data_IF_375798283126
#
_entry.id   IF_375798283126
#
_cell.length_a   1.000
_cell.length_b   1.000
_cell.length_c   1.000
_cell.angle_alpha   90.00
_cell.angle_beta   90.00
_cell.angle_gamma   90.00
#
_symmetry.space_group_name_H-M   'P 1'
#
loop_
_entity.id
_entity.type
_entity.pdbx_description
1 polymer ?
#
# COMPACT_ATOMS: atom_id res chain seq x y z
N UNK A 1 -2.61 2.27 0.89
CA UNK A 1 -3.71 1.79 0.55
C UNK A 1 -4.98 2.48 0.00
N UNK A 2 -5.04 2.12 -1.18
CA UNK A 2 -6.80 2.57 -2.21
C UNK A 2 -7.63 2.44 -1.43
N UNK A 3 -8.82 3.23 -1.00
CA UNK A 3 -9.80 2.79 -1.06
C UNK A 3 -10.72 2.56 -2.07
N UNK A 4 -11.18 1.76 -1.80
CA UNK A 4 -11.95 0.68 -2.95
C UNK A 4 -13.07 1.09 -2.99
N UNK A 5 -13.89 2.16 -3.76
CA UNK A 5 -15.02 2.61 -3.74
C UNK A 5 -15.33 1.97 -5.56
N UNK A 6 -16.97 1.80 -5.34
CA UNK A 6 -18.03 0.89 -6.54
C UNK A 6 -17.42 2.06 -7.73
N UNK A 7 -17.90 1.07 -8.70
CA UNK A 7 -17.44 1.52 -10.10
C UNK A 7 -18.08 2.53 -10.38
N UNK A 8 -19.34 2.96 -10.05
CA UNK A 8 -20.05 4.61 -10.69
C UNK A 8 -19.56 5.56 -10.04
N UNK A 9 -19.11 5.48 -8.17
CA UNK A 9 -17.70 5.94 -7.63
C UNK A 9 -16.56 6.82 -8.44
N UNK A 10 -16.29 5.43 -8.65
CA UNK A 10 -14.61 5.12 -9.07
C UNK A 10 -14.42 6.44 -10.24
N UNK A 11 -15.54 6.47 -11.31
CA UNK A 11 -15.82 7.06 -12.75
C UNK A 11 -16.26 8.63 -12.30
N UNK A 12 -16.34 9.07 -10.58
CA UNK A 12 -16.90 10.32 -10.59
C UNK A 12 -15.15 10.85 -9.93
N UNK A 13 -14.96 9.86 -9.35
CA UNK A 13 -13.55 9.89 -8.41
C UNK A 13 -12.63 9.91 -9.39
N UNK A 14 -12.14 9.32 -10.23
CA UNK A 14 -11.26 9.52 -11.22
C UNK A 14 -10.81 11.08 -11.89
N UNK A 15 -12.17 11.59 -11.75
CA UNK A 15 -12.03 12.96 -12.79
C UNK A 15 -11.73 13.87 -11.39
N UNK A 16 -11.56 13.72 -10.17
CA UNK A 16 -11.10 15.05 -8.85
C UNK A 16 -9.59 14.56 -8.92
N UNK A 17 -8.80 16.08 -9.21
CA UNK A 17 -7.85 16.03 -8.70
C UNK A 17 -7.38 17.11 -7.63
N UNK A 18 -6.18 16.52 -6.99
CA UNK A 18 -5.34 17.67 -5.88
C UNK A 18 -4.89 18.87 -6.60
N UNK A 19 -4.43 20.09 -6.14
CA UNK A 19 -3.49 20.85 -6.54
C UNK A 19 -2.63 21.02 -5.38
N UNK A 20 -1.11 20.65 -6.01
CA UNK A 20 0.15 20.91 -5.03
C UNK A 20 0.81 22.36 -5.45
N UNK A 21 1.12 22.78 -4.66
CA UNK A 21 2.35 24.04 -5.04
C UNK A 21 3.87 23.41 -4.82
N UNK A 22 4.45 23.70 -5.95
CA UNK A 22 5.99 23.02 -6.17
C UNK A 22 6.77 23.88 -5.58
N UNK A 23 7.37 23.41 -4.11
CA UNK A 23 8.76 23.85 -3.75
C UNK A 23 9.55 23.11 -3.76
N UNK A 24 10.22 23.90 -5.01
CA UNK A 24 11.88 23.10 -5.97
C UNK A 24 12.79 23.59 -5.40
N UNK A 25 13.67 23.09 -4.41
CA UNK A 25 15.02 23.86 -3.82
C UNK A 25 16.28 23.27 -4.88
N UNK A 26 16.99 24.13 -5.19
CA UNK A 26 18.31 23.60 -5.39
C UNK A 26 19.01 22.51 -4.74
N UNK A 27 20.52 22.26 -5.10
CA UNK A 27 21.33 20.82 -4.11
C UNK A 27 21.47 21.77 -3.03
N UNK A 28 22.15 23.05 -3.10
CA UNK A 28 22.22 23.45 -1.71
C UNK A 28 21.61 23.84 -0.73
N UNK A 29 20.22 24.01 -1.15
CA UNK A 29 19.16 24.57 -0.46
C UNK A 29 19.22 26.16 -0.48
N UNK A 30 19.63 26.57 -1.17
CA UNK A 30 19.70 28.21 -1.10
C UNK A 30 19.11 29.03 -2.21
N UNK A 31 18.33 28.37 -3.06
CA UNK A 31 17.88 28.83 -4.17
C UNK A 31 16.19 27.94 -4.68
N UNK A 32 15.16 28.70 -4.75
CA UNK A 32 14.12 28.14 -5.10
C UNK A 32 13.06 28.49 -6.30
N UNK A 33 12.91 27.49 -7.18
CA UNK A 33 12.11 27.60 -8.49
C UNK A 33 10.93 28.29 -8.93
N UNK A 34 10.99 29.20 -9.14
CA UNK A 34 9.41 30.07 -9.47
C UNK A 34 9.23 30.44 -10.75
N UNK A 35 7.99 30.23 -10.89
CA UNK A 35 7.49 30.53 -12.44
C UNK A 35 7.18 31.85 -13.14
N UNK A 36 7.63 32.44 -13.52
CA UNK A 36 7.24 33.81 -14.45
C UNK A 36 6.21 33.97 -15.63
N UNK A 37 5.10 35.01 -14.99
CA UNK A 37 4.27 35.50 -16.53
C UNK A 37 4.18 36.67 -16.40
N UNK A 38 4.46 37.49 -17.27
CA UNK A 38 4.74 38.54 -17.48
C UNK A 38 5.54 39.12 -16.33
N UNK A 39 4.99 40.06 -15.13
CA UNK A 39 5.88 40.60 -14.16
C UNK A 39 5.39 39.82 -12.67
N UNK A 40 3.81 38.82 -12.89
CA UNK A 40 4.04 38.15 -11.62
C UNK A 40 4.91 36.86 -11.65
N UNK A 41 5.08 36.91 -10.29
CA UNK A 41 5.91 35.64 -9.83
C UNK A 41 5.21 34.42 -8.41
N UNK A 42 5.09 33.48 -9.50
CA UNK A 42 4.32 32.43 -8.21
C UNK A 42 5.29 31.12 -7.74
N UNK A 43 5.14 30.46 -7.25
CA UNK A 43 5.39 28.86 -6.97
C UNK A 43 4.60 28.13 -8.37
N UNK A 44 5.29 27.22 -8.76
CA UNK A 44 5.01 26.46 -9.91
C UNK A 44 3.44 25.50 -8.95
N UNK A 45 2.25 25.56 -9.59
CA UNK A 45 1.13 25.13 -9.73
C UNK A 45 1.20 23.72 -10.63
N UNK A 46 0.91 22.25 -10.07
CA UNK A 46 0.49 21.05 -10.45
C UNK A 46 -1.05 20.32 -9.93
N UNK A 47 -1.70 20.05 -10.91
CA UNK A 47 -3.20 18.91 -10.54
C UNK A 47 -2.25 17.71 -11.10
N UNK A 48 -2.91 16.74 -9.45
CA UNK A 48 -2.38 15.34 -10.29
C UNK A 48 -3.60 14.60 -9.74
N UNK A 49 -4.16 13.12 -10.50
CA UNK A 49 -5.56 12.88 -9.64
C UNK A 49 -5.27 12.26 -8.14
N UNK A 50 -6.76 12.30 -8.23
CA UNK A 50 -6.86 11.99 -6.50
C UNK A 50 -6.27 10.29 -6.78
N UNK A 51 -5.66 10.03 -5.59
CA UNK A 51 -5.26 8.72 -5.16
C UNK A 51 -4.03 8.17 -5.79
N UNK A 52 -3.10 8.26 -6.94
CA UNK A 52 -2.02 8.62 -7.32
C UNK A 52 -0.54 8.79 -6.49
N UNK A 53 0.31 8.44 -7.02
CA UNK A 53 1.46 8.50 -6.35
C UNK A 53 2.16 9.91 -6.34
N UNK A 54 2.28 11.09 -5.77
CA UNK A 54 2.63 12.60 -5.65
C UNK A 54 4.08 12.45 -6.06
N UNK A 55 4.80 11.58 -5.56
CA UNK A 55 6.64 11.39 -5.75
C UNK A 55 6.61 11.55 -7.81
N UNK A 56 5.91 10.47 -7.71
CA UNK A 56 6.40 9.67 -9.52
C UNK A 56 5.50 10.82 -10.38
N UNK A 57 4.38 11.57 -10.16
CA UNK A 57 3.40 12.48 -10.82
C UNK A 57 4.33 13.69 -11.04
N UNK A 58 4.63 14.18 -9.95
CA UNK A 58 5.49 15.41 -10.02
C UNK A 58 6.84 15.21 -10.57
N UNK A 59 7.34 14.59 -10.39
CA UNK A 59 9.02 14.14 -10.77
C UNK A 59 8.88 13.68 -12.16
N UNK A 60 8.24 12.87 -12.75
CA UNK A 60 7.57 13.07 -14.26
C UNK A 60 7.02 14.21 -14.95
N UNK A 61 6.30 15.18 -14.48
CA UNK A 61 5.53 16.54 -15.06
C UNK A 61 6.99 17.46 -14.93
N UNK A 62 7.84 17.22 -14.06
CA UNK A 62 8.60 18.17 -14.09
C UNK A 62 9.85 17.83 -14.94
N UNK A 63 10.41 16.60 -15.47
CA UNK A 63 10.54 16.22 -16.38
C UNK A 63 10.80 16.49 -17.48
N UNK A 64 9.22 16.44 -17.71
CA UNK A 64 8.84 16.04 -18.97
C UNK A 64 8.46 17.69 -19.68
N UNK A 65 8.00 18.67 -18.98
CA UNK A 65 7.35 19.98 -19.40
C UNK A 65 8.85 20.76 -18.92
N UNK A 66 9.47 20.92 -17.96
CA UNK A 66 10.50 21.58 -17.88
C UNK A 66 11.79 21.13 -17.93
N UNK A 67 11.94 19.51 -18.18
CA UNK A 67 13.60 18.81 -18.50
C UNK A 67 14.35 18.81 -17.50
N UNK A 68 13.56 19.16 -16.07
CA UNK A 68 14.22 19.43 -14.77
C UNK A 68 14.46 17.96 -14.35
N UNK A 69 15.56 17.36 -13.99
CA UNK A 69 15.30 16.37 -12.63
C UNK A 69 15.17 16.46 -11.71
N UNK A 70 14.28 16.25 -10.96
CA UNK A 70 14.11 16.36 -9.58
C UNK A 70 13.69 15.19 -8.85
N UNK A 71 14.08 14.97 -7.11
CA UNK A 71 13.48 14.12 -6.47
C UNK A 71 12.64 14.81 -5.28
N UNK A 72 11.83 14.25 -5.45
CA UNK A 72 10.74 14.38 -4.25
C UNK A 72 10.90 13.81 -2.86
N UNK A 73 10.75 14.87 -2.14
CA UNK A 73 11.20 15.24 -0.41
C UNK A 73 10.34 14.55 0.55
N UNK A 74 9.37 15.29 0.03
CA UNK A 74 8.08 15.14 1.36
C UNK A 74 7.28 15.99 0.91
N UNK A 75 5.60 15.99 0.91
CA UNK A 75 4.59 16.93 0.99
C UNK A 75 3.78 17.09 2.27
N UNK A 76 3.17 17.93 2.14
CA UNK A 76 2.29 18.89 3.30
C UNK A 76 1.12 19.88 2.81
N UNK A 77 0.76 20.32 4.02
CA UNK A 77 -0.86 20.70 4.24
C UNK A 77 -0.45 22.42 4.55
N UNK A 78 -1.12 23.62 3.55
CA UNK A 78 -1.04 24.61 4.72
C UNK A 78 -2.21 24.66 5.05
N UNK A 79 -2.70 25.04 6.18
CA UNK A 79 -4.51 25.20 6.09
C UNK A 79 -4.69 26.75 6.29
N UNK A 80 -5.50 27.36 5.61
CA UNK A 80 -6.31 28.42 5.80
C UNK A 80 -7.89 28.18 5.36
N UNK A 81 -8.71 28.81 6.27
CA UNK A 81 -9.71 28.66 7.32
C UNK A 81 -11.05 28.16 6.70
N UNK A 82 -10.97 27.73 5.41
CA UNK A 82 -12.25 26.80 4.34
C UNK A 82 -11.48 26.04 3.20
N UNK A 83 -9.89 25.96 3.13
CA UNK A 83 -9.70 25.36 2.14
C UNK A 83 -8.24 25.18 2.33
N UNK A 84 -7.87 23.72 2.44
CA UNK A 84 -6.44 23.25 2.41
C UNK A 84 -5.83 23.01 1.34
N UNK A 85 -4.80 23.34 1.33
CA UNK A 85 -4.06 23.75 -0.16
C UNK A 85 -2.52 22.79 0.20
N UNK A 86 -1.87 21.83 -0.75
CA UNK A 86 -1.24 20.55 -0.71
C UNK A 86 0.14 21.18 -0.98
N UNK A 87 1.11 21.27 -1.12
CA UNK A 87 2.68 21.47 -1.24
C UNK A 87 3.19 19.93 -1.32
N UNK A 88 4.53 20.29 -2.35
CA UNK A 88 5.24 19.13 -2.87
C UNK A 88 6.49 20.16 -2.51
N UNK A 89 7.78 19.41 -1.77
CA UNK A 89 9.10 19.93 -1.28
C UNK A 89 10.53 19.05 -2.74
N UNK A 90 10.71 19.42 -3.64
CA UNK A 90 11.63 18.89 -3.97
C UNK A 90 13.09 19.37 -4.38
N UNK A 91 14.01 18.81 -4.15
CA UNK A 91 15.39 19.24 -4.88
C UNK A 91 15.50 18.49 -6.32
N UNK A 92 16.29 19.60 -6.93
CA UNK A 92 16.63 19.72 -8.45
C UNK A 92 18.20 19.39 -8.17
N UNK A 93 17.94 17.91 -9.02
CA UNK A 93 19.57 17.25 -9.34
C UNK A 93 20.51 17.97 -10.47
N UNK A 94 20.01 18.57 -11.53
CA UNK A 94 20.60 19.28 -12.55
C UNK A 94 21.41 20.70 -12.22
N UNK A 95 21.20 20.90 -11.16
CA UNK A 95 22.22 22.49 -10.67
C UNK A 95 20.90 23.20 -11.18
N UNK A 96 21.78 24.81 -11.08
CA UNK A 96 20.81 26.23 -11.76
C UNK A 96 20.79 26.12 -13.30
N UNK A 97 21.04 25.34 -13.99
CA UNK A 97 20.68 25.05 -15.26
C UNK A 97 19.85 25.85 -16.29
N UNK A 98 20.05 26.49 -17.37
CA UNK A 98 18.73 27.27 -17.91
C UNK A 98 18.03 26.62 -18.21
N UNK A 99 16.86 26.77 -17.57
CA UNK A 99 15.42 26.35 -18.10
C UNK A 99 14.55 27.08 -19.07
N UNK A 100 13.39 26.44 -19.42
CA UNK A 100 12.77 27.14 -20.34
C UNK A 100 11.96 27.99 -20.08
N UNK A 101 11.94 29.16 -21.02
CA UNK A 101 11.25 30.51 -20.31
C UNK A 101 10.04 30.67 -19.49
N UNK A 102 9.97 31.64 -18.88
CA UNK A 102 9.05 31.44 -17.63
C UNK A 102 9.48 30.76 -16.81
N UNK A 103 10.60 30.48 -16.30
CA UNK A 103 11.24 29.62 -14.97
C UNK A 103 12.42 30.26 -14.20
N UNK A 104 12.41 30.96 -13.47
CA UNK A 104 13.58 30.98 -13.00
C UNK A 104 14.43 30.83 -11.68
N UNK A 105 15.75 30.77 -11.21
CA UNK A 105 16.16 30.58 -9.68
C UNK A 105 16.08 31.87 -8.93
N UNK A 106 15.84 32.16 -7.97
CA UNK A 106 15.58 32.72 -6.82
C UNK A 106 16.09 32.33 -5.51
N UNK A 107 17.22 33.17 -5.29
CA UNK A 107 17.76 32.79 -3.35
C UNK A 107 16.49 33.14 -2.74
N UNK A 108 16.34 31.92 -1.38
CA UNK A 108 15.50 32.39 -0.96
C UNK A 108 14.91 33.50 0.12
N UNK A 109 16.14 34.51 0.31
CA UNK A 109 16.21 35.24 1.14
C UNK A 109 15.19 36.51 -0.27
N UNK A 110 16.03 36.22 -1.31
CA UNK A 110 14.63 37.43 -2.63
C UNK A 110 13.88 36.80 -2.92
N UNK A 111 13.15 36.04 -2.49
CA UNK A 111 11.90 35.00 -3.11
C UNK A 111 10.80 35.59 -2.25
N UNK A 112 11.61 35.56 -0.89
CA UNK A 112 10.12 35.90 0.03
C UNK A 112 10.38 37.16 0.76
N UNK A 113 11.51 38.26 0.42
CA UNK A 113 11.38 39.44 0.47
C UNK A 113 10.85 40.09 -0.34
N UNK A 114 10.95 40.00 -1.47
CA UNK A 114 11.01 40.93 -2.79
C UNK A 114 9.81 40.74 -3.79
N UNK A 115 9.23 39.10 -4.14
CA UNK A 115 8.85 38.57 -5.01
C UNK A 115 7.32 38.87 -4.32
N UNK A 116 6.14 38.76 -5.02
CA UNK A 116 5.24 39.29 -4.87
C UNK A 116 4.34 37.85 -4.57
N UNK A 117 4.75 37.03 -3.60
CA UNK A 117 4.15 35.78 -3.27
C UNK A 117 2.67 35.86 -2.30
N UNK A 118 2.11 35.10 -2.63
CA UNK A 118 0.70 35.52 -1.61
C UNK A 118 1.63 34.65 -0.21
N UNK A 119 0.43 35.14 1.01
CA UNK A 119 1.02 34.79 2.84
C UNK A 119 0.98 33.28 2.64
N UNK A 120 0.71 32.80 2.07
CA UNK A 120 -0.17 31.08 1.89
C UNK A 120 1.44 30.65 0.88
N UNK A 121 1.93 30.81 0.09
CA UNK A 121 3.58 30.61 -1.10
C UNK A 121 4.67 30.84 0.13
N UNK A 122 4.68 32.17 0.81
CA UNK A 122 5.53 32.65 1.91
C UNK A 122 5.51 31.48 3.01
N UNK A 123 4.55 31.15 3.24
CA UNK A 123 4.16 30.38 4.47
C UNK A 123 5.25 28.77 4.19
N UNK A 124 4.62 28.40 2.56
CA UNK A 124 4.93 26.84 2.58
C UNK A 124 6.81 26.88 2.56
N UNK A 125 7.55 28.05 1.83
CA UNK A 125 8.68 28.00 1.57
C UNK A 125 9.24 28.14 3.15
N UNK A 126 8.80 29.09 3.80
CA UNK A 126 9.40 29.18 5.27
C UNK A 126 9.53 27.92 5.99
N UNK A 127 8.27 27.02 6.41
CA UNK A 127 8.03 25.94 6.62
C UNK A 127 8.85 25.01 5.52
N UNK A 128 8.66 24.39 4.65
CA UNK A 128 9.50 23.71 4.20
C UNK A 128 11.55 23.95 4.10
N UNK A 129 11.89 25.00 4.07
CA UNK A 129 13.13 25.29 4.43
C UNK A 129 13.50 25.34 5.67
N UNK A 130 12.70 25.50 6.73
CA UNK A 130 12.97 25.63 7.78
C UNK A 130 13.28 24.04 9.00
N UNK A 131 12.50 23.02 8.09
CA UNK A 131 12.41 21.34 8.03
C UNK A 131 13.72 21.11 7.38
N UNK A 132 13.97 21.34 6.20
CA UNK A 132 15.52 20.81 5.40
C UNK A 132 16.59 21.32 6.46
N UNK A 133 16.67 22.56 6.82
CA UNK A 133 17.83 23.20 7.54
C UNK A 133 17.81 22.44 9.27
N UNK A 134 16.95 22.29 9.64
CA UNK A 134 16.66 21.31 10.85
C UNK A 134 17.81 20.09 11.11
N UNK A 135 17.81 19.21 9.74
CA UNK A 135 18.07 17.95 9.29
C UNK A 135 19.38 17.83 8.71
N UNK A 136 20.15 19.04 8.92
CA UNK A 136 21.41 19.26 8.41
C UNK A 136 22.43 18.44 9.51
N UNK A 137 21.61 18.43 10.74
CA UNK A 137 22.24 18.04 12.08
C UNK A 137 22.45 16.61 12.95
N UNK A 138 21.38 15.48 12.29
CA UNK A 138 21.42 14.09 13.40
C UNK A 138 20.62 13.35 12.38
N UNK A 139 20.86 11.87 12.63
CA UNK A 139 20.22 10.98 12.49
C UNK A 139 18.77 11.09 12.49
N UNK A 140 18.22 11.51 11.33
CA UNK A 140 16.92 11.58 11.34
C UNK A 140 16.00 10.68 11.21
N UNK A 141 14.86 10.90 12.07
CA UNK A 141 13.91 9.44 11.99
C UNK A 141 13.13 9.47 10.51
N UNK A 142 13.17 10.32 9.76
CA UNK A 142 13.29 10.61 8.76
C UNK A 142 14.45 10.98 7.28
N UNK A 143 14.78 9.92 6.92
CA UNK A 143 15.52 9.75 6.03
C UNK A 143 15.86 10.57 4.93
N UNK A 144 14.55 10.69 3.74
CA UNK A 144 14.22 11.18 2.41
C UNK A 144 13.61 12.54 2.52
N UNK A 145 14.03 13.19 3.95
CA UNK A 145 12.84 14.82 3.68
C UNK A 145 14.24 15.63 4.02
N UNK A 146 15.23 15.10 3.42
CA UNK A 146 16.62 15.88 3.33
C UNK A 146 17.30 16.01 1.66
N UNK A 147 17.90 17.22 1.42
CA UNK A 147 18.62 17.39 0.38
C UNK A 147 20.00 16.30 0.42
N UNK A 148 20.22 15.93 -0.95
CA UNK A 148 21.37 14.67 -1.34
C UNK A 148 21.16 13.94 -1.15
N UNK A 149 19.65 13.40 -0.53
CA UNK A 149 19.81 11.49 -0.02
C UNK A 149 19.60 10.57 -1.36
N UNK A 150 19.05 11.07 -2.05
CA UNK A 150 19.01 10.60 -3.65
C UNK A 150 20.55 10.45 -4.28
N UNK A 151 21.26 10.94 -4.21
CA UNK A 151 22.67 11.09 -4.77
C UNK A 151 23.56 9.52 -3.77
N UNK A 152 23.03 9.78 -2.06
CA UNK A 152 23.52 9.21 -1.54
C UNK A 152 23.02 7.74 -1.95
N UNK A 153 21.94 7.54 -1.77
CA UNK A 153 21.21 5.98 -2.31
C UNK A 153 21.92 5.62 -4.05
N UNK A 154 22.11 6.63 -4.76
CA UNK A 154 22.69 5.80 -5.93
C UNK A 154 24.13 5.54 -5.81
N UNK A 155 25.13 6.48 -4.91
CA UNK A 155 26.37 5.94 -4.38
C UNK A 155 26.48 4.37 -3.82
N UNK A 156 25.75 4.29 -2.90
CA UNK A 156 25.19 3.23 -1.78
C UNK A 156 24.79 1.79 -3.13
N UNK A 157 23.82 2.61 -4.01
CA UNK A 157 23.20 1.47 -5.01
C UNK A 157 24.25 0.84 -5.41
N UNK A 158 25.08 1.67 -6.91
CA UNK A 158 26.38 1.69 -7.51
C UNK A 158 27.05 0.69 -6.75
N UNK A 159 28.01 0.84 -5.86
CA UNK A 159 28.55 -0.05 -4.49
C UNK A 159 28.34 -1.11 -4.78
N UNK A 160 27.01 -1.01 -4.60
CA UNK A 160 26.59 -2.97 -4.64
C UNK A 160 26.04 -3.56 -5.62
N UNK A 161 25.71 -3.31 -6.60
CA UNK A 161 25.72 -4.10 -8.03
C UNK A 161 27.05 -4.03 -8.80
N UNK A 162 27.56 -3.35 -8.75
CA UNK A 162 28.87 -3.29 -9.51
C UNK A 162 29.85 -4.64 -9.54
N UNK A 163 29.87 -5.23 -7.87
CA UNK A 163 30.22 -6.95 -8.24
C UNK A 163 29.74 -7.59 -8.71
N UNK A 164 28.43 -7.57 -9.06
CA UNK A 164 27.34 -8.38 -9.62
C UNK A 164 27.55 -8.01 -11.06
N UNK A 165 28.29 -6.71 -11.69
CA UNK A 165 28.71 -6.64 -12.64
C UNK A 165 27.81 -5.85 -13.69
N UNK A 166 27.07 -5.26 -12.87
CA UNK A 166 25.94 -4.26 -13.06
C UNK A 166 26.26 -3.14 -13.09
N UNK A 167 25.55 -1.45 -13.63
CA UNK A 167 26.23 -0.55 -14.14
C UNK A 167 24.63 0.36 -13.97
N UNK A 168 24.85 1.54 -13.22
CA UNK A 168 23.15 2.09 -13.17
C UNK A 168 23.44 3.06 -14.58
N UNK A 169 21.93 3.32 -14.90
CA UNK A 169 21.94 4.11 -16.20
C UNK A 169 20.65 4.73 -15.89
N UNK A 170 19.64 4.73 -15.60
CA UNK A 170 19.10 5.75 -14.58
C UNK A 170 18.08 4.99 -13.86
N UNK A 171 17.84 6.21 -13.16
CA UNK A 171 16.39 6.15 -12.33
C UNK A 171 15.35 6.60 -12.19
N UNK A 172 14.41 6.28 -11.23
CA UNK A 172 12.46 6.68 -11.13
C UNK A 172 12.33 6.78 -9.95
N UNK A 173 11.99 7.45 -9.38
CA UNK A 173 11.47 7.72 -7.86
C UNK A 173 9.87 7.19 -8.21
N UNK A 174 9.22 6.42 -8.07
CA UNK A 174 7.81 5.71 -7.75
C UNK A 174 7.06 6.22 -7.07
N UNK A 175 7.43 6.01 -5.48
CA UNK A 175 6.56 6.77 -4.38
C UNK A 175 7.57 7.14 -3.39
N UNK A 176 7.33 8.00 -2.32
CA UNK A 176 8.06 8.43 -1.22
C UNK A 176 7.15 9.39 -0.59
N UNK A 177 7.83 9.62 0.90
CA UNK A 177 7.40 10.84 1.57
C UNK A 177 8.70 10.80 2.57
N UNK A 178 8.74 11.65 4.04
CA UNK A 178 9.55 11.24 4.78
C UNK A 178 10.36 10.24 5.12
N UNK A 179 9.98 9.58 5.83
CA UNK A 179 10.05 8.18 6.23
C UNK A 179 10.16 6.59 4.82
N UNK A 180 9.71 7.40 3.83
CA UNK A 180 8.74 5.79 2.87
C UNK A 180 9.68 6.41 1.65
N UNK A 181 10.25 5.04 0.83
CA UNK A 181 11.05 5.28 -0.40
C UNK A 181 11.06 4.20 -1.33
N UNK A 182 10.67 4.50 -2.60
CA UNK A 182 10.30 3.81 -4.03
C UNK A 182 10.99 3.75 -4.76
N UNK A 183 12.26 3.38 -5.15
CA UNK A 183 12.78 3.94 -6.57
C UNK A 183 13.48 2.64 -7.35
N UNK A 184 12.99 2.95 -8.74
CA UNK A 184 13.35 1.74 -9.73
C UNK A 184 14.81 2.07 -10.25
N UNK A 185 15.75 1.42 -10.43
CA UNK A 185 17.10 1.47 -11.01
C UNK A 185 16.94 0.83 -11.94
N UNK A 186 17.60 1.45 -13.62
CA UNK A 186 17.64 0.88 -14.41
C UNK A 186 19.21 0.36 -14.53
N UNK A 187 19.55 -0.57 -14.76
CA UNK A 187 20.87 -0.93 -14.92
C UNK A 187 20.99 -1.43 -16.50
N UNK A 188 22.50 -2.06 -16.48
CA UNK A 188 23.17 -2.55 -17.95
C UNK A 188 22.57 -4.10 -17.94
N UNK A 189 21.57 -4.86 -17.35
CA UNK A 189 20.85 -5.99 -17.00
C UNK A 189 19.60 -5.76 -16.72
N UNK A 190 19.36 -6.43 -15.76
CA UNK A 190 18.09 -6.00 -15.33
C UNK A 190 17.66 -5.25 -14.05
N UNK A 191 16.62 -4.24 -14.40
CA UNK A 191 16.94 -3.01 -12.82
C UNK A 191 16.24 -3.82 -11.52
N UNK A 192 16.88 -2.98 -10.29
CA UNK A 192 16.86 -3.29 -9.38
C UNK A 192 15.64 -2.03 -8.53
N UNK A 193 15.33 -2.25 -7.74
CA UNK A 193 14.58 -2.05 -6.63
C UNK A 193 15.01 -1.32 -5.48
N UNK A 194 14.97 -0.20 -4.91
CA UNK A 194 15.31 -0.31 -3.64
C UNK A 194 13.57 0.60 -2.53
N UNK A 195 13.46 -0.33 -2.23
CA UNK A 195 12.67 -0.07 -1.11
C UNK A 195 12.92 0.48 0.50
N UNK A 196 12.09 1.33 1.62
CA UNK A 196 12.21 1.52 2.43
C UNK A 196 11.49 1.93 3.00
N UNK A 197 10.88 1.66 4.40
CA UNK A 197 10.04 1.64 5.12
C UNK A 197 10.06 2.52 6.46
N UNK A 198 9.14 3.15 6.76
CA UNK A 198 8.72 3.61 8.23
C UNK A 198 7.47 3.28 8.72
N UNK A 199 7.05 4.22 10.03
CA UNK A 199 5.70 4.11 10.62
C UNK A 199 4.82 4.78 9.78
N UNK A 200 3.56 3.98 9.77
CA UNK A 200 2.92 2.50 10.74
C UNK A 200 3.72 1.43 10.22
N UNK A 201 4.65 1.13 8.87
CA UNK A 201 4.69 0.04 8.41
C UNK A 201 6.04 -0.77 8.49
N UNK A 202 6.74 -0.15 9.55
CA UNK A 202 8.33 -0.21 10.33
C UNK A 202 8.47 -2.15 10.03
N UNK A 203 7.63 -3.10 10.18
CA UNK A 203 7.57 -4.46 10.14
C UNK A 203 8.00 -4.87 9.09
N UNK A 204 7.48 -4.45 7.99
CA UNK A 204 8.03 -4.84 6.82
C UNK A 204 8.74 -5.05 6.64
N UNK A 205 10.30 -4.30 7.35
CA UNK A 205 11.72 -4.42 7.40
C UNK A 205 12.00 -5.65 7.30
N UNK A 206 11.70 -5.94 8.85
CA UNK A 206 12.12 -7.44 9.24
C UNK A 206 10.96 -8.71 8.73
N UNK A 207 9.81 -8.46 8.43
CA UNK A 207 9.53 -9.74 7.39
C UNK A 207 9.92 -9.76 6.20
N UNK A 208 10.50 -8.66 5.64
CA UNK A 208 10.52 -9.00 4.13
C UNK A 208 11.56 -9.99 3.97
N UNK A 209 12.76 -9.69 5.57
CA UNK A 209 13.96 -10.13 5.92
C UNK A 209 13.86 -11.43 5.52
N UNK A 210 13.02 -11.74 6.72
CA UNK A 210 12.32 -13.54 7.72
C UNK A 210 11.83 -13.94 6.38
N UNK A 211 11.26 -13.55 5.27
CA UNK A 211 10.44 -14.29 4.23
C UNK A 211 11.41 -14.33 3.27
N UNK A 212 12.74 -13.80 2.90
CA UNK A 212 14.09 -13.74 2.17
C UNK A 212 14.70 -14.93 2.87
N UNK A 213 14.60 -14.83 4.06
CA UNK A 213 15.14 -16.20 4.61
C UNK A 213 14.47 -17.60 4.35
N UNK A 214 13.02 -17.31 4.86
CA UNK A 214 12.32 -18.84 4.81
C UNK A 214 11.99 -19.24 3.63
N UNK A 215 11.70 -18.81 2.53
CA UNK A 215 11.00 -18.91 1.32
C UNK A 215 11.80 -17.68 0.16
N UNK A 216 12.68 -17.95 -0.21
CA UNK A 216 13.36 -17.17 -1.08
C UNK A 216 12.89 -17.21 -2.44
N UNK A 217 12.14 -18.40 -2.86
CA UNK A 217 11.80 -18.51 -4.22
C UNK A 217 10.58 -17.76 -4.53
N UNK A 218 9.68 -17.29 -3.47
CA UNK A 218 8.26 -15.93 -3.42
C UNK A 218 8.84 -15.13 -3.30
N UNK A 219 9.77 -14.49 -3.09
CA UNK A 219 9.83 -12.95 -2.82
C UNK A 219 11.22 -12.40 -3.37
N UNK A 220 11.22 -11.26 -4.06
CA UNK A 220 12.30 -10.82 -4.63
C UNK A 220 13.82 -11.16 -3.91
N UNK A 221 14.72 -11.25 -4.76
CA UNK A 221 16.29 -11.38 -3.82
C UNK A 221 16.59 -10.23 -3.33
N UNK A 222 16.95 -10.17 -2.00
CA UNK A 222 17.49 -8.81 -1.12
C UNK A 222 19.35 -9.24 -2.04
N UNK A 223 19.78 -7.86 -2.64
CA UNK A 223 21.17 -7.77 -2.83
C UNK A 223 21.84 -7.24 -2.01
N UNK A 224 21.07 -6.24 -1.22
CA UNK A 224 21.75 -5.27 -0.19
C UNK A 224 21.00 -4.65 1.43
N UNK A 225 21.27 -4.66 2.37
CA UNK A 225 20.38 -3.74 3.16
C UNK A 225 20.75 -2.66 3.55
N UNK A 226 19.71 -1.54 4.18
CA UNK A 226 20.26 -0.53 4.15
C UNK A 226 20.15 0.17 5.70
N UNK A 227 20.40 -0.69 6.81
CA UNK A 227 19.93 -0.73 7.97
C UNK A 227 19.24 0.36 8.80
N UNK A 228 20.06 1.83 8.48
CA UNK A 228 19.84 3.31 8.78
C UNK A 228 18.82 3.92 8.25
N UNK A 229 18.19 3.21 7.68
CA UNK A 229 16.80 3.80 6.36
C UNK A 229 15.70 3.06 6.52
N UNK A 230 16.25 1.81 7.36
CA UNK A 230 14.91 0.35 7.02
C UNK A 230 14.89 0.36 5.66
N UNK A 231 15.96 0.38 4.80
CA UNK A 231 15.55 -0.21 3.25
C UNK A 231 16.36 -1.38 2.72
N UNK A 232 16.01 -1.74 1.61
CA UNK A 232 16.83 -2.92 1.33
C UNK A 232 16.78 -2.66 -0.10
N UNK A 233 17.45 -2.76 -1.09
CA UNK A 233 17.68 -3.22 -2.56
C UNK A 233 17.84 -4.59 -2.83
N UNK A 234 17.34 -5.04 -3.97
CA UNK A 234 16.21 -6.20 -4.35
C UNK A 234 16.14 -6.30 -6.07
N UNK A 235 16.20 -7.11 -6.32
CA UNK A 235 15.97 -7.95 -8.01
C UNK A 235 14.79 -7.35 -8.17
N UNK A 236 14.69 -7.13 -9.67
CA UNK A 236 12.99 -7.45 -10.50
C UNK A 236 12.72 -8.74 -9.93
N UNK A 237 11.18 -8.74 -10.03
CA UNK A 237 10.68 -10.13 -10.28
C UNK A 237 10.35 -10.82 -11.24
N UNK A 238 11.22 -10.18 -12.75
CA UNK A 238 11.62 -11.06 -13.35
C UNK A 238 10.19 -11.53 -14.64
N UNK A 239 9.30 -10.58 -14.68
CA UNK A 239 7.74 -10.84 -15.22
C UNK A 239 7.04 -9.52 -15.02
N UNK A 240 5.54 -9.74 -15.54
CA UNK A 240 4.59 -8.62 -15.18
C UNK A 240 3.49 -9.02 -14.26
N UNK A 241 3.32 -8.21 -13.38
CA UNK A 241 2.13 -7.87 -13.01
C UNK A 241 1.24 -8.92 -13.14
N UNK A 242 0.36 -9.60 -12.25
CA UNK A 242 -1.10 -10.97 -12.61
C UNK A 242 -1.94 -9.87 -13.25
N UNK A 243 -2.24 -8.67 -12.78
CA UNK A 243 -3.26 -7.49 -13.42
C UNK A 243 -2.82 -6.99 -14.81
N UNK A 244 -1.77 -7.40 -15.63
CA UNK A 244 -1.45 -6.82 -16.69
C UNK A 244 -2.27 -8.06 -17.47
N UNK A 245 -2.14 -9.49 -17.14
CA UNK A 245 -2.74 -10.47 -17.62
C UNK A 245 -3.96 -10.71 -17.59
N UNK A 246 -4.97 -11.33 -18.59
CA UNK A 246 -6.12 -11.96 -18.96
C UNK A 246 -5.85 -13.39 -18.61
N UNK A 247 -4.71 -13.92 -19.02
CA UNK A 247 -4.34 -15.44 -19.55
C UNK A 247 -4.69 -16.45 -17.89
N UNK A 248 -5.73 -17.33 -18.16
CA UNK A 248 -6.10 -18.11 -17.17
C UNK A 248 -4.90 -18.73 -16.52
N UNK A 249 -4.10 -19.39 -17.25
CA UNK A 249 -3.12 -20.09 -16.65
C UNK A 249 -2.17 -19.67 -15.45
N UNK A 250 -1.96 -18.31 -15.74
CA UNK A 250 -1.35 -17.34 -15.28
C UNK A 250 -1.55 -17.20 -13.82
N UNK A 251 -3.09 -16.81 -13.72
CA UNK A 251 -4.17 -16.78 -12.63
C UNK A 251 -3.81 -18.22 -11.78
N UNK A 252 -4.08 -19.10 -12.51
CA UNK A 252 -4.34 -20.38 -11.83
C UNK A 252 -2.94 -20.56 -11.65
N UNK A 253 -1.98 -20.35 -11.46
CA UNK A 253 -0.31 -20.36 -11.62
C UNK A 253 -0.20 -19.86 -10.33
N UNK A 254 -0.17 -18.67 -9.93
CA UNK A 254 -0.20 -17.61 -8.98
C UNK A 254 -1.21 -18.13 -7.52
N UNK A 255 -2.26 -18.98 -7.58
CA UNK A 255 -2.79 -19.15 -6.79
C UNK A 255 -2.37 -20.44 -6.45
N UNK A 256 -1.71 -21.54 -7.50
CA UNK A 256 -1.07 -22.94 -6.73
C UNK A 256 0.25 -22.34 -6.13
N UNK A 257 1.02 -21.57 -6.87
CA UNK A 257 2.27 -20.31 -6.05
C UNK A 257 1.64 -20.58 -4.55
N UNK A 258 0.64 -19.63 -4.51
CA UNK A 258 0.06 -18.98 -2.96
C UNK A 258 0.02 -19.94 -2.09
N UNK A 259 -1.02 -21.33 -2.44
CA UNK A 259 -1.11 -22.34 -1.65
C UNK A 259 0.35 -23.06 -0.96
N UNK A 260 1.04 -23.49 -2.23
CA UNK A 260 2.37 -23.86 -2.17
C UNK A 260 3.39 -22.48 -1.27
N UNK A 261 3.23 -21.78 -1.08
CA UNK A 261 3.92 -20.47 0.12
C UNK A 261 3.48 -21.18 1.31
N UNK A 262 1.90 -21.05 1.26
CA UNK A 262 1.01 -21.20 2.40
C UNK A 262 1.32 -22.60 3.24
N UNK A 263 1.64 -23.66 2.49
CA UNK A 263 2.33 -24.92 2.88
C UNK A 263 3.30 -24.90 3.31
N UNK A 264 4.34 -24.24 2.73
CA UNK A 264 5.58 -24.41 3.46
C UNK A 264 5.75 -23.68 4.44
N UNK A 265 5.09 -22.37 4.65
CA UNK A 265 4.89 -21.73 6.02
C UNK A 265 4.60 -22.41 7.10
N UNK A 266 3.75 -23.34 7.36
CA UNK A 266 3.00 -23.81 8.35
C UNK A 266 4.18 -24.03 10.10
N UNK A 267 5.65 -24.74 9.47
CA UNK A 267 6.36 -24.90 10.24
C UNK A 267 7.09 -23.54 11.05
N UNK A 268 7.03 -22.50 10.47
CA UNK A 268 7.76 -21.12 10.52
C UNK A 268 6.90 -20.24 11.22
N UNK A 269 5.62 -20.31 11.56
CA UNK A 269 4.83 -19.96 12.17
C UNK A 269 4.90 -18.38 13.46
N UNK A 270 5.88 -19.34 14.17
CA UNK A 270 6.50 -18.08 15.31
C UNK A 270 7.39 -17.37 14.96
N UNK A 271 8.25 -17.92 14.16
CA UNK A 271 9.45 -16.88 13.18
C UNK A 271 8.79 -15.86 13.16
N UNK A 272 7.72 -16.11 11.97
CA UNK A 272 6.54 -15.33 10.80
C UNK A 272 5.91 -13.81 12.55
N UNK A 273 5.66 -14.65 13.17
CA UNK A 273 4.65 -13.74 14.04
C UNK A 273 6.37 -12.66 14.92
N UNK A 274 7.32 -12.93 15.34
CA UNK A 274 8.36 -13.04 16.15
C UNK A 274 9.02 -11.20 14.88
N UNK A 275 8.83 -12.19 13.94
CA UNK A 275 9.39 -10.85 12.45
C UNK A 275 8.31 -10.06 12.28
N UNK A 276 7.42 -9.93 13.27
CA UNK A 276 6.10 -8.53 12.86
C UNK A 276 5.22 -8.82 12.12
N UNK A 277 4.83 -10.24 11.85
CA UNK A 277 3.22 -10.25 11.15
C UNK A 277 2.65 -10.38 11.76
N UNK A 278 0.96 -9.73 11.87
CA UNK A 278 -0.07 -10.06 12.64
C UNK A 278 -0.32 -11.28 12.67
N UNK A 279 -0.70 -11.34 14.23
CA UNK A 279 -1.70 -12.93 14.49
C UNK A 279 -3.22 -12.83 14.24
N UNK A 280 -3.77 -12.95 13.24
CA UNK A 280 -5.18 -13.33 12.75
C UNK A 280 -5.54 -14.47 12.94
N UNK A 281 -4.88 -15.25 13.85
CA UNK A 281 -5.62 -17.01 13.89
C UNK A 281 -6.45 -16.29 14.75
N UNK A 282 -7.50 -17.84 14.91
CA UNK A 282 -8.95 -17.84 15.49
C UNK A 282 -9.16 -17.45 16.30
N UNK A 283 -8.40 -17.74 17.46
CA UNK A 283 -8.06 -17.44 19.20
C UNK A 283 -8.37 -15.93 19.02
N UNK A 284 -7.47 -15.16 18.49
CA UNK A 284 -7.10 -13.80 18.42
C UNK A 284 -8.17 -12.94 17.83
N UNK A 285 -8.75 -13.51 16.56
CA UNK A 285 -9.88 -13.10 15.86
C UNK A 285 -10.80 -13.44 16.65
N UNK A 286 -11.35 -14.03 17.78
CA UNK A 286 -12.40 -14.12 18.27
C UNK A 286 -12.98 -13.18 19.22
N UNK A 287 -11.36 -13.09 20.43
CA UNK A 287 -11.32 -11.72 20.93
C UNK A 287 -11.94 -10.94 20.20
N UNK A 288 -11.54 -10.12 19.48
CA UNK A 288 -11.62 -9.08 18.42
C UNK A 288 -12.93 -9.03 18.26
N UNK A 289 -14.39 -9.73 18.26
CA UNK A 289 -15.41 -9.55 17.47
C UNK A 289 -16.31 -8.75 18.20
N UNK A 290 -16.43 -8.84 19.41
CA UNK A 290 -17.58 -8.18 20.33
C UNK A 290 -16.82 -6.59 20.42
N UNK A 291 -15.65 -6.64 20.70
CA UNK A 291 -14.76 -5.35 20.74
C UNK A 291 -15.24 -4.26 19.15
N UNK A 292 -14.81 -5.07 18.43
CA UNK A 292 -15.21 -4.43 16.69
C UNK A 292 -16.83 -4.01 16.65
N UNK A 293 -17.59 -5.18 17.32
CA UNK A 293 -19.37 -4.70 16.52
C UNK A 293 -19.93 -3.70 17.31
N UNK A 294 -19.90 -3.45 18.85
CA UNK A 294 -19.88 -2.77 19.37
C UNK A 294 -19.38 -1.60 18.92
N UNK A 295 -18.17 -0.89 18.53
CA UNK A 295 -17.94 -0.06 17.52
C UNK A 295 -18.59 0.52 16.65
N UNK A 296 -18.93 -0.80 15.67
CA UNK A 296 -19.90 -0.56 14.57
C UNK A 296 -20.85 -0.23 14.80
N UNK A 297 -21.48 -0.62 16.26
CA UNK A 297 -23.25 -0.18 17.01
C UNK A 297 -22.49 1.37 16.88
N UNK A 298 -22.44 1.86 17.69
CA UNK A 298 -21.56 3.27 18.23
C UNK A 298 -21.93 4.03 16.15
N UNK A 299 -21.23 3.75 15.95
CA UNK A 299 -20.52 3.85 14.00
C UNK A 299 -22.05 4.07 13.44
N UNK A 300 -22.46 3.08 13.24
CA UNK A 300 -24.03 3.43 12.92
C UNK A 300 -24.93 4.42 13.46
N UNK A 301 -24.71 4.08 14.94
CA UNK A 301 -25.59 5.06 14.79
C UNK A 301 -25.67 6.61 14.86
N UNK A 302 -24.19 7.03 14.85
CA UNK A 302 -23.90 8.10 13.77
C UNK A 302 -24.06 8.70 12.26
N UNK A 303 -24.58 7.36 11.86
CA UNK A 303 -24.69 7.47 10.03
C UNK A 303 -26.12 8.42 10.37
N UNK A 304 -26.32 9.42 9.37
CA UNK A 304 -26.89 10.86 9.08
C UNK A 304 -27.56 10.50 7.63
N UNK A 305 -26.78 9.47 7.00
CA UNK A 305 -27.71 9.61 5.54
C UNK A 305 -28.09 8.18 5.21
N UNK A 306 -29.56 8.33 4.31
CA UNK A 306 -29.97 6.20 4.08
C UNK A 306 -30.31 6.69 2.66
N UNK A 307 -30.21 5.93 1.74
CA UNK A 307 -29.42 4.58 1.82
C UNK A 307 -27.79 5.01 1.72
N UNK A 308 -27.31 3.89 2.32
CA UNK A 308 -27.19 2.63 2.92
C UNK A 308 -27.69 2.52 4.15
N UNK A 309 -28.50 1.14 4.83
CA UNK A 309 -29.71 1.09 5.71
C UNK A 309 -28.46 1.03 7.26
N UNK A 310 -29.15 1.46 7.97
CA UNK A 310 -28.39 1.38 9.40
C UNK A 310 -28.76 0.29 9.70
N UNK A 311 -27.39 -0.69 10.19
CA UNK A 311 -28.17 -1.66 10.56
C UNK A 311 -28.53 -1.38 12.87
N UNK A 312 -29.06 -2.23 12.75
CA UNK A 312 -29.88 -2.32 14.19
C UNK A 312 -28.74 -3.29 15.59
N UNK A 313 -28.86 -2.83 16.32
CA UNK A 313 -28.06 -3.68 17.68
C UNK A 313 -28.69 -5.26 17.25
N UNK A 314 -29.64 -5.32 17.61
CA UNK A 314 -30.26 -6.73 16.85
C UNK A 314 -29.49 -7.65 15.67
N UNK A 315 -29.27 -6.89 14.51
CA UNK A 315 -28.55 -7.47 13.34
C UNK A 315 -27.08 -7.45 13.54
N UNK A 316 -26.57 -6.42 14.47
CA UNK A 316 -25.22 -6.85 15.03
C UNK A 316 -25.23 -7.86 15.95
N UNK A 317 -25.52 -8.00 16.68
CA UNK A 317 -25.35 -9.35 18.11
C UNK A 317 -25.62 -10.64 16.69
N UNK A 318 -26.68 -10.63 16.42
CA UNK A 318 -26.66 -12.05 15.51
C UNK A 318 -25.51 -12.56 14.28
N UNK A 319 -24.99 -10.73 13.94
CA UNK A 319 -23.87 -10.84 13.12
C UNK A 319 -22.74 -11.16 14.04
N UNK A 320 -22.54 -10.93 15.59
CA UNK A 320 -21.25 -11.22 16.28
C UNK A 320 -21.41 -12.56 16.14
N UNK A 321 -22.56 -13.53 16.85
CA UNK A 321 -22.47 -14.65 16.87
C UNK A 321 -22.07 -15.62 15.62
N UNK A 322 -22.92 -15.26 14.68
CA UNK A 322 -22.44 -15.49 13.01
C UNK A 322 -20.99 -15.93 12.89
N UNK A 323 -20.30 -14.94 13.33
CA UNK A 323 -18.73 -14.86 12.94
C UNK A 323 -17.76 -15.70 14.00
N UNK A 324 -18.39 -15.80 15.87
CA UNK A 324 -17.80 -16.31 16.10
C UNK A 324 -17.95 -18.02 15.91
N UNK A 325 -19.10 -18.36 15.50
CA UNK A 325 -19.61 -19.89 14.80
C UNK A 325 -18.70 -20.45 13.71
N UNK A 326 -18.47 -18.92 12.18
CA UNK A 326 -17.33 -19.80 11.47
C UNK A 326 -16.20 -19.78 12.06
N UNK A 327 -15.67 -18.75 12.78
CA UNK A 327 -14.18 -19.35 13.65
C UNK A 327 -14.05 -20.46 14.36
N UNK A 328 -14.92 -20.97 14.93
CA UNK A 328 -14.93 -21.84 15.83
C UNK A 328 -15.10 -23.45 14.56
N UNK A 329 -16.20 -23.40 13.29
CA UNK A 329 -15.65 -24.12 12.51
C UNK A 329 -14.68 -24.05 11.94
N UNK A 330 -13.90 -23.12 11.37
CA UNK A 330 -12.70 -23.10 10.53
C UNK A 330 -11.86 -24.08 11.39
N UNK A 331 -11.72 -23.46 12.73
CA UNK A 331 -10.63 -24.11 13.74
C UNK A 331 -10.72 -25.63 13.93
N UNK A 332 -12.38 -25.95 13.77
CA UNK A 332 -12.50 -27.49 13.69
C UNK A 332 -11.85 -28.45 12.96
N UNK A 333 -11.68 -27.70 11.33
CA UNK A 333 -11.52 -28.22 10.14
C UNK A 333 -10.01 -28.58 10.17
N UNK A 334 -9.17 -28.34 11.19
CA UNK A 334 -7.56 -28.66 11.59
C UNK A 334 -6.75 -28.38 10.27
N UNK A 335 -6.99 -27.15 9.56
CA UNK A 335 -6.26 -26.82 8.31
C UNK A 335 -5.60 -25.65 9.17
N UNK A 336 -3.92 -25.99 9.17
CA UNK A 336 -2.88 -25.26 10.02
C UNK A 336 -2.98 -23.89 9.35
N UNK A 337 -2.51 -22.82 10.54
CA UNK A 337 -2.45 -21.66 10.18
C UNK A 337 -1.40 -21.68 9.22
N UNK A 338 -1.08 -20.52 8.39
CA UNK A 338 -0.23 -20.35 7.72
C UNK A 338 0.20 -18.53 7.31
N UNK A 339 0.83 -18.44 6.46
CA UNK A 339 1.45 -16.95 6.15
C UNK A 339 0.53 -16.96 5.18
N UNK A 340 -0.28 -15.11 5.62
CA UNK A 340 -1.12 -14.52 4.86
C UNK A 340 -0.76 -13.54 4.26
N UNK A 341 -1.36 -12.68 3.71
CA UNK A 341 -1.37 -11.32 3.07
C UNK A 341 -2.88 -10.75 2.69
N UNK A 342 -3.11 -9.30 3.88
CA UNK A 342 -4.16 -8.80 3.63
C UNK A 342 -4.33 -7.79 2.41
N UNK A 343 -3.19 -7.38 1.68
CA UNK A 343 -3.18 -6.79 0.21
C UNK A 343 -2.86 -7.66 -1.12
N UNK A 344 -2.90 -9.17 -0.94
CA UNK A 344 -3.03 -10.20 -2.14
C UNK A 344 -3.59 -9.58 -3.10
N UNK A 345 -3.53 -8.90 -4.16
CA UNK A 345 -4.33 -8.53 -5.24
C UNK A 345 -3.48 -8.83 -6.28
N UNK A 346 -3.81 -9.04 -7.71
CA UNK A 346 -3.20 -8.82 -8.61
C UNK A 346 -1.78 -8.03 -9.04
N UNK A 347 -1.81 -7.36 -8.15
CA UNK A 347 -0.95 -6.10 -8.82
C UNK A 347 0.07 -5.90 -8.03
N UNK A 348 0.14 -7.07 -6.92
CA UNK A 348 1.66 -7.70 -5.80
C UNK A 348 2.09 -8.90 -6.23
N UNK A 349 1.41 -9.31 -7.34
CA UNK A 349 1.64 -10.86 -7.70
C UNK A 349 2.55 -10.78 -9.24
N UNK A 350 4.25 -10.90 -8.85
CA UNK A 350 4.71 -10.69 -10.62
C UNK A 350 4.83 -12.66 -11.23
N UNK A 351 4.39 -13.11 -11.86
CA UNK A 351 4.59 -13.73 -12.96
C UNK A 351 5.62 -14.33 -13.74
N UNK A 352 6.61 -14.57 -13.92
CA UNK A 352 7.63 -14.90 -14.10
C UNK A 352 7.32 -15.99 -15.26
N UNK A 353 9.26 -16.72 -15.33
CA UNK A 353 8.95 -17.38 -16.36
C UNK A 353 9.26 -19.03 -15.42
N UNK A 354 9.72 -19.02 -14.11
CA UNK A 354 9.82 -19.84 -12.88
C UNK A 354 8.96 -19.76 -12.22
N UNK A 355 7.56 -18.90 -12.24
CA UNK A 355 7.00 -18.53 -11.22
C UNK A 355 5.88 -17.77 -10.84
N UNK A 356 5.80 -17.40 -9.30
CA UNK A 356 5.29 -16.30 -9.11
C UNK A 356 5.71 -15.55 -8.21
N UNK A 357 6.38 -14.28 -8.04
CA UNK A 357 6.77 -13.66 -6.88
C UNK A 357 5.47 -12.24 -6.47
N UNK A 358 5.70 -13.04 -5.26
CA UNK A 358 5.06 -11.64 -4.23
C UNK A 358 5.88 -10.57 -3.39
N UNK A 359 4.98 -9.36 -3.29
CA UNK A 359 5.61 -7.84 -2.86
C UNK A 359 4.60 -7.20 -2.50
N UNK A 360 5.02 -6.47 -1.14
CA UNK A 360 4.57 -5.62 -0.76
C UNK A 360 3.48 -6.27 0.76
N UNK A 361 4.74 -6.63 1.54
CA UNK A 361 3.94 -7.45 2.45
C UNK A 361 4.02 -6.90 3.74
N UNK A 362 3.90 -5.46 3.83
CA UNK A 362 3.53 -4.55 4.92
C UNK A 362 1.82 -4.90 5.67
N UNK A 363 0.90 -6.00 5.21
CA UNK A 363 -0.07 -6.64 5.22
C UNK A 363 -0.11 -7.78 5.44
N UNK A 364 1.18 -8.43 5.86
CA UNK A 364 1.32 -9.80 6.28
C UNK A 364 0.47 -9.91 7.39
N UNK A 365 0.40 -11.49 7.85
CA UNK A 365 0.02 -11.71 8.63
C UNK A 365 0.23 -13.39 8.67
N UNK A 366 -0.05 -14.20 10.01
CA UNK A 366 -0.53 -14.97 10.08
C UNK A 366 -2.01 -16.04 10.44
N UNK A 367 -3.05 -16.39 9.66
CA UNK A 367 -3.97 -16.89 9.86
C UNK A 367 -4.21 -18.33 9.06
N UNK A 368 -6.14 -18.45 8.99
CA UNK A 368 -6.52 -19.74 8.36
C UNK A 368 -6.18 -19.16 7.04
N UNK A 369 -5.25 -20.11 6.21
CA UNK A 369 -4.52 -20.20 4.66
C UNK A 369 -6.02 -19.23 4.16
N UNK A 370 -7.35 -19.69 3.98
CA UNK A 370 -8.10 -19.50 3.00
C UNK A 370 -8.74 -17.78 2.63
N UNK A 371 -8.43 -17.03 3.78
CA UNK A 371 -8.55 -15.55 4.30
C UNK A 371 -8.38 -15.12 3.62
N UNK A 372 -6.62 -15.06 2.93
CA UNK A 372 -6.07 -14.65 2.04
C UNK A 372 -6.52 -14.98 0.41
N UNK A 373 -6.80 -16.15 -0.21
CA UNK A 373 -7.26 -16.72 -0.84
C UNK A 373 -8.57 -15.82 -1.53
N UNK A 374 -9.75 -15.80 -0.26
CA UNK A 374 -11.09 -15.04 -0.30
C UNK A 374 -10.70 -13.79 -0.69
N UNK A 375 -9.66 -13.14 -0.16
CA UNK A 375 -9.57 -11.43 -0.21
C UNK A 375 -9.31 -11.54 -1.41
N UNK A 376 -8.34 -12.16 -2.42
CA UNK A 376 -7.99 -12.21 -3.84
C UNK A 376 -9.09 -12.66 -4.34
N UNK A 377 -10.05 -13.49 -4.41
CA UNK A 377 -11.45 -13.28 -5.14
C UNK A 377 -12.30 -12.11 -5.22
N UNK A 378 -12.45 -11.33 -4.30
CA UNK A 378 -12.70 -10.39 -4.05
C UNK A 378 -12.27 -9.16 -5.16
N UNK A 379 -11.05 -9.33 -5.28
CA UNK A 379 -10.29 -8.10 -5.93
C UNK A 379 -10.55 -8.96 -7.36
N UNK A 380 -10.79 -10.07 -7.97
CA UNK A 380 -10.97 -10.76 -9.02
C UNK A 380 -12.56 -10.60 -9.50
N UNK A 381 -13.69 -10.98 -8.48
CA UNK A 381 -14.79 -10.46 -8.96
C UNK A 381 -15.16 -8.97 -8.94
N UNK A 382 -14.26 -7.96 -8.68
CA UNK A 382 -14.87 -6.71 -8.50
C UNK A 382 -13.83 -5.75 -9.83
N UNK A 383 -12.73 -6.25 -9.66
CA UNK A 383 -11.67 -5.52 -10.91
C UNK A 383 -11.36 -6.17 -12.21
N UNK A 384 -11.50 -7.52 -12.19
CA UNK A 384 -11.03 -8.28 -13.35
C UNK A 384 -12.58 -9.23 -13.93
N UNK A 385 -13.77 -8.73 -14.58
CA UNK A 385 -14.62 -9.44 -15.24
C UNK A 385 -14.62 -10.42 -16.22
N UNK A 386 -13.11 -10.51 -17.03
CA UNK A 386 -12.94 -11.63 -17.73
C UNK A 386 -11.98 -12.32 -17.22
N UNK A 387 -11.80 -12.13 -15.94
CA UNK A 387 -11.14 -13.68 -15.23
C UNK A 387 -12.48 -14.21 -14.76
N UNK A 388 -13.34 -13.71 -14.13
CA UNK A 388 -14.16 -14.43 -12.98
C UNK A 388 -15.22 -15.35 -13.99
N UNK A 389 -14.96 -15.97 -14.84
CA UNK A 389 -15.59 -17.28 -15.41
C UNK A 389 -15.01 -18.34 -15.19
N UNK A 390 -13.66 -17.97 -14.86
CA UNK A 390 -12.01 -18.75 -14.53
C UNK A 390 -12.49 -19.08 -13.04
N UNK A 391 -12.99 -18.70 -11.90
CA UNK A 391 -12.93 -18.45 -10.79
C UNK A 391 -13.70 -20.28 -10.11
N UNK A 392 -13.96 -20.84 -10.69
CA UNK A 392 -14.51 -22.28 -9.81
C UNK A 392 -13.06 -23.02 -10.44
N UNK A 393 -11.96 -23.27 -11.24
CA UNK A 393 -10.95 -23.15 -11.96
C UNK A 393 -10.05 -22.83 -10.91
N UNK A 394 -9.75 -21.56 -10.86
CA UNK A 394 -9.06 -20.85 -9.26
C UNK A 394 -9.28 -21.74 -7.82
N UNK A 395 -10.74 -21.74 -7.45
CA UNK A 395 -10.88 -22.34 -6.09
C UNK A 395 -10.56 -23.86 -6.58
N UNK A 396 -10.56 -24.29 -7.47
CA UNK A 396 -10.34 -26.43 -7.82
C UNK A 396 -8.92 -26.52 -7.70
N UNK A 397 -7.81 -25.18 -8.67
CA UNK A 397 -6.09 -25.65 -8.36
C UNK A 397 -5.80 -25.06 -7.00
N UNK A 398 -6.68 -24.15 -5.86
CA UNK A 398 -6.28 -24.15 -4.45
C UNK A 398 -6.56 -25.30 -3.69
N UNK A 399 -7.74 -25.78 -3.86
CA UNK A 399 -8.13 -26.81 -2.75
C UNK A 399 -7.13 -28.42 -3.68
N UNK A 400 -6.69 -28.48 -4.30
CA UNK A 400 -6.17 -29.36 -4.79
C UNK A 400 -4.46 -29.53 -4.14
N UNK A 401 -4.11 -28.32 -4.17
CA UNK A 401 -2.69 -28.43 -3.28
C UNK A 401 -2.92 -28.62 -1.24
N UNK A 402 -3.99 -27.74 -1.34
CA UNK A 402 -4.87 -28.49 0.39
C UNK A 402 -4.87 -29.84 0.89
N UNK A 403 -5.32 -30.26 -0.50
CA UNK A 403 -5.96 -31.65 -0.44
C UNK A 403 -5.16 -32.60 -0.04
N UNK A 404 -3.45 -32.26 -0.65
CA UNK A 404 -1.88 -32.81 0.33
C UNK A 404 -2.48 -32.89 1.77
N UNK A 405 -2.54 -31.82 2.52
CA UNK A 405 -2.49 -32.03 3.53
C UNK A 405 -4.18 -31.96 4.64
N UNK A 406 -5.04 -31.99 3.83
CA UNK A 406 -6.12 -31.74 4.30
C UNK A 406 -7.11 -33.16 3.93
N UNK A 407 -8.13 -33.48 4.58
CA UNK A 407 -9.49 -34.07 3.76
C UNK A 407 -9.91 -32.75 2.54
N UNK A 408 -10.29 -33.70 1.47
CA UNK A 408 -11.52 -33.10 0.64
C UNK A 408 -12.69 -32.46 1.11
N UNK A 409 -12.97 -33.31 2.50
CA UNK A 409 -14.32 -32.37 3.04
C UNK A 409 -13.74 -31.15 3.85
N UNK A 410 -12.78 -31.50 4.38
CA UNK A 410 -12.39 -30.16 5.48
C UNK A 410 -11.97 -29.04 4.50
N UNK A 411 -11.85 -29.35 2.94
CA UNK A 411 -10.90 -28.26 2.05
C UNK A 411 -12.76 -27.28 1.64
N UNK A 412 -13.04 -28.39 1.31
CA UNK A 412 -14.83 -28.06 0.68
C UNK A 412 -15.39 -27.04 1.94
N UNK A 413 -15.74 -27.35 3.46
CA UNK A 413 -16.10 -26.91 4.39
C UNK A 413 -15.31 -25.49 4.76
N UNK A 414 -14.21 -25.16 4.18
CA UNK A 414 -13.62 -24.05 4.55
C UNK A 414 -13.47 -22.69 3.25
N UNK A 415 -13.85 -23.11 2.35
CA UNK A 415 -14.70 -22.22 1.46
C UNK A 415 -16.24 -21.63 1.94
N UNK A 416 -16.65 -22.72 2.37
CA UNK A 416 -17.92 -22.29 3.05
C UNK A 416 -17.91 -21.21 4.47
N UNK A 417 -16.85 -21.33 5.09
CA UNK A 417 -16.84 -20.61 6.02
C UNK A 417 -15.76 -19.22 5.95
N UNK A 418 -15.49 -19.49 5.41
CA UNK A 418 -14.01 -18.34 4.54
C UNK A 418 -14.44 -17.04 4.32
N UNK A 419 -14.96 -17.17 3.29
CA UNK A 419 -15.99 -15.63 2.85
C UNK A 419 -16.55 -14.38 4.15
N UNK A 420 -17.02 -15.29 5.10
CA UNK A 420 -17.44 -13.87 5.96
C UNK A 420 -16.11 -13.70 7.11
N UNK A 421 -15.21 -14.75 7.77
CA UNK A 421 -14.03 -14.49 8.36
C UNK A 421 -13.24 -13.61 7.72
N UNK A 422 -12.90 -13.82 6.38
CA UNK A 422 -11.86 -12.93 5.59
C UNK A 422 -12.05 -11.29 5.28
N UNK A 423 -13.64 -11.07 5.36
CA UNK A 423 -13.98 -9.58 5.40
C UNK A 423 -14.11 -9.26 6.69
N UNK A 424 -13.94 -10.06 8.05
CA UNK A 424 -13.87 -9.49 9.16
C UNK A 424 -12.51 -9.53 9.70
N UNK A 425 -11.88 -10.56 9.17
CA UNK A 425 -10.35 -10.40 9.16
C UNK A 425 -9.47 -9.13 8.47
N UNK A 426 -9.88 -8.58 7.53
CA UNK A 426 -9.47 -7.72 6.46
C UNK A 426 -9.79 -6.07 7.82
N UNK A 427 -11.26 -6.64 8.19
CA UNK A 427 -11.27 -5.31 9.32
C UNK A 427 -10.76 -4.69 10.20
N UNK A 428 -11.13 -5.92 11.08
CA UNK A 428 -9.86 -5.91 12.22
C UNK A 428 -7.94 -5.28 12.34
N UNK A 429 -7.76 -6.49 11.16
CA UNK A 429 -6.31 -6.30 10.85
C UNK A 429 -5.36 -5.26 11.31
N UNK A 430 -6.03 -3.82 10.73
CA UNK A 430 -5.34 -2.34 10.71
C UNK A 430 -5.55 -1.91 11.92
N UNK A 431 -6.04 -2.01 13.10
CA UNK A 431 -6.51 -1.91 14.25
C UNK A 431 -7.09 0.11 13.66
N UNK A 432 -7.36 0.31 12.95
CA UNK A 432 -8.01 1.47 12.80
C UNK A 432 -9.24 1.96 13.47
N UNK A 433 -10.01 0.94 13.75
CA UNK A 433 -11.39 0.76 13.90
C UNK A 433 -11.51 1.17 15.54
N UNK A 434 -9.84 0.72 16.08
CA UNK A 434 -10.24 1.41 17.24
C UNK A 434 -9.13 2.47 17.98
N UNK A 435 -8.35 3.36 16.34
CA UNK A 435 -7.77 4.77 17.08
C UNK A 435 -9.04 5.78 17.06
N UNK A 436 -9.18 6.39 17.72
CA UNK A 436 -10.13 7.47 17.44
C UNK A 436 -9.63 8.54 16.50
N UNK A 437 -8.33 8.90 16.59
CA UNK A 437 -8.00 9.49 15.62
C UNK A 437 -7.86 9.18 14.27
N UNK A 438 -8.05 7.82 14.31
CA UNK A 438 -8.42 7.24 12.55
C UNK A 438 -9.89 7.44 12.45
N UNK A 439 -10.86 6.83 13.35
CA UNK A 439 -11.93 6.97 13.36
C UNK A 439 -12.69 8.68 13.02
N UNK A 440 -12.17 9.83 13.19
CA UNK A 440 -12.00 11.24 13.14
C UNK A 440 -12.57 11.11 12.11
N UNK A 441 -11.37 10.90 10.94
CA UNK A 441 -11.25 10.81 9.21
C UNK A 441 -12.58 10.85 8.61
N UNK A 442 -12.70 11.20 8.12
CA UNK A 442 -13.98 11.58 7.65
C UNK A 442 -14.68 10.07 6.60
N UNK A 443 -13.82 9.59 5.88
CA UNK A 443 -13.99 8.57 5.20
C UNK A 443 -13.89 6.97 6.07
N UNK A 444 -13.09 6.87 7.35
CA UNK A 444 -13.11 5.77 8.17
C UNK A 444 -14.03 5.23 8.54
N UNK A 445 -14.91 6.21 9.46
CA UNK A 445 -16.55 5.18 9.44
C UNK A 445 -17.54 4.90 8.82
N UNK A 446 -17.56 5.49 7.29
CA UNK A 446 -17.72 5.30 6.15
C UNK A 446 -17.53 3.71 5.57
N UNK A 447 -16.54 3.87 5.35
CA UNK A 447 -15.64 2.74 5.23
C UNK A 447 -15.83 1.46 5.78
N UNK A 448 -15.60 1.07 7.41
CA UNK A 448 -15.85 0.58 8.13
C UNK A 448 -17.43 -0.02 8.36
N UNK A 449 -18.19 0.72 8.05
CA UNK A 449 -19.82 0.52 8.03
C UNK A 449 -20.38 -0.07 6.62
N UNK A 450 -19.16 0.14 6.05
CA UNK A 450 -19.46 -1.04 4.64
C UNK A 450 -18.83 -2.56 4.63
N UNK A 451 -18.15 -2.18 5.12
CA UNK A 451 -17.54 -3.48 5.12
C UNK A 451 -18.38 -4.65 6.23
N UNK A 452 -18.68 -3.92 7.44
CA UNK A 452 -20.09 -4.62 8.13
C UNK A 452 -21.30 -5.01 7.67
N UNK A 453 -21.44 -4.17 6.21
CA UNK A 453 -22.83 -4.43 5.51
C UNK A 453 -22.50 -5.89 4.64
N UNK A 454 -21.04 -5.73 4.46
CA UNK A 454 -20.36 -7.34 3.47
C UNK A 454 -20.67 -8.24 4.20
N UNK A 455 -19.97 -7.89 5.79
CA UNK A 455 -20.25 -9.31 6.93
C UNK A 455 -21.59 -9.38 7.07
N UNK A 456 -22.16 -9.31 6.83
CA UNK A 456 -23.72 -9.22 7.12
C UNK A 456 -24.46 -9.97 5.52
N UNK A 457 -23.62 -9.51 4.54
CA UNK A 457 -24.66 -10.41 3.63
C UNK A 457 -24.01 -11.84 3.04
N UNK A 458 -22.39 -11.65 3.41
CA UNK A 458 -21.90 -13.26 3.71
C UNK A 458 -22.28 -13.67 4.63
N UNK A 459 -22.38 -13.27 6.25
CA UNK A 459 -23.44 -14.37 6.89
C UNK A 459 -24.73 -14.81 6.48
N UNK A 460 -25.57 -13.56 5.95
CA UNK A 460 -26.71 -14.71 5.17
C UNK A 460 -26.26 -15.33 3.93
N UNK A 461 -25.49 -15.62 3.26
CA UNK A 461 -25.12 -16.34 2.60
C UNK A 461 -24.53 -17.81 2.87
N UNK A 462 -24.17 -17.47 3.85
CA UNK A 462 -23.69 -18.94 4.44
C UNK A 462 -25.05 -19.38 5.41
N UNK A 463 -26.30 -18.62 6.05
CA UNK A 463 -26.63 -19.40 6.68
C UNK A 463 -27.71 -20.46 5.55
N UNK A 464 -28.22 -19.63 4.43
CA UNK A 464 -28.90 -20.34 3.14
C UNK A 464 -27.96 -21.16 2.27
N UNK A 465 -26.96 -21.50 2.40
CA UNK A 465 -25.87 -22.52 2.22
C UNK A 465 -25.81 -23.82 3.03
N UNK A 466 -25.99 -23.40 4.18
CA UNK A 466 -25.73 -24.71 5.40
C UNK A 466 -27.43 -25.31 5.10
N UNK A 467 -28.63 -24.26 4.93
CA UNK A 467 -29.70 -25.18 4.63
C UNK A 467 -29.97 -25.78 3.60
N UNK A 468 -29.53 -25.15 2.56
CA UNK A 468 -29.49 -25.99 0.94
C UNK A 468 -28.44 -27.45 1.14
N UNK A 469 -27.75 -27.87 1.98
CA UNK A 469 -26.61 -28.62 2.27
C UNK A 469 -26.78 -29.11 3.49
N UNK A 470 -27.82 -29.76 4.01
CA UNK A 470 -27.87 -30.54 5.47
C UNK A 470 -26.83 -31.71 5.66
N UNK A 471 -26.20 -31.70 6.26
CA UNK A 471 -25.15 -32.95 6.32
C UNK A 471 -25.85 -34.14 6.50
#
# INVERSE_FOLDING_TARGET
>A
MQLSTTTHEQATLVNQKDTYLLIVFDSAGTAVLVESQGNEYHLPKIEIPKFTRPAQEVTELLRNVWKLSSVFLFSGVVEESANASYFAVLESTDGLCLHPQGIEWFTIHHALSSLPFSKHECRAVRLSHAKLRRRIYKNSSEPFARLGWMQELKDWVDSNIRPLGMELRSLQQLNGCETFSLVRFATTQQPVWFKAVGEPNLHEFSISHALRKFFPRYVPNIIATKYEWHGWLMSDGGGATLDETSNPLAWQTAIATLADLQIESIGTIDDLLEAGCRDLRAPTLLELVDPFLDTMAELMNQQTTVPPPVLSRQELSHLSETIKDALQCLSALQISDSLGHSDFNPGNIIVGPEGCTFIDWAEAHVSHPFLTFEYFLSHLRKDYPTVVPFEDDLRSSYARRWQGCSSAEHVSEAFLFSPLVAVFAYAVAGNRWREQECVKIPQVPGYLRSLTRRMKREAEMLQRRRVECPN
#
